data_IF_352497154243
#
_entry.id   IF_352497154243
#
_cell.length_a   1.000
_cell.length_b   1.000
_cell.length_c   1.000
_cell.angle_alpha   90.00
_cell.angle_beta   90.00
_cell.angle_gamma   90.00
#
_symmetry.space_group_name_H-M   'P 1'
#
loop_
_entity.id
_entity.type
_entity.pdbx_description
1 polymer ?
#
# COMPACT_ATOMS: atom_id res chain seq x y z
N UNK A 1 -6.40 -0.50 10.63
CA UNK A 1 -7.02 0.20 10.00
C UNK A 1 -6.67 0.45 8.36
N UNK A 2 -6.55 0.78 7.16
CA UNK A 2 -6.10 1.89 6.53
C UNK A 2 -6.92 2.85 6.12
N UNK A 3 -6.22 3.64 6.17
CA UNK A 3 -7.19 5.13 5.32
C UNK A 3 -6.52 5.44 3.98
N UNK A 4 -7.26 6.02 3.65
CA UNK A 4 -6.65 6.83 2.19
C UNK A 4 -7.61 6.73 1.05
N UNK A 5 -7.55 7.32 -0.21
CA UNK A 5 -8.40 7.15 -1.48
C UNK A 5 -8.91 5.84 -1.92
N UNK A 6 -10.21 5.51 -1.50
CA UNK A 6 -10.76 3.96 -1.97
C UNK A 6 -11.14 3.33 -0.86
N UNK A 7 -10.67 4.01 0.05
CA UNK A 7 -10.76 2.75 1.61
C UNK A 7 -11.89 3.83 2.19
N UNK A 8 -12.71 2.67 3.84
CA UNK A 8 -14.00 2.95 3.84
C UNK A 8 -13.73 4.72 3.99
N UNK A 9 -14.79 5.52 4.40
CA UNK A 9 -15.62 6.62 4.82
C UNK A 9 -14.53 7.13 5.94
N UNK A 10 -15.49 6.17 7.52
CA UNK A 10 -14.94 5.79 8.66
C UNK A 10 -14.96 4.90 9.13
N UNK A 11 -14.07 4.17 9.12
CA UNK A 11 -13.31 2.56 9.50
C UNK A 11 -14.07 2.33 11.37
N UNK A 12 -13.06 3.61 11.95
CA UNK A 12 -13.14 3.43 13.05
C UNK A 12 -14.40 3.90 13.79
N UNK A 13 -15.29 4.29 13.11
CA UNK A 13 -16.82 4.62 14.00
C UNK A 13 -17.65 3.44 13.83
N UNK A 14 -16.96 2.79 12.56
CA UNK A 14 -17.61 1.34 12.43
C UNK A 14 -17.40 0.43 13.54
N UNK A 15 -16.14 0.31 13.72
CA UNK A 15 -15.37 -0.99 14.62
C UNK A 15 -15.99 -0.36 16.04
N UNK A 16 -15.78 1.03 16.31
CA UNK A 16 -15.62 1.69 17.46
C UNK A 16 -16.65 0.81 18.68
N UNK A 17 -17.97 0.53 18.82
CA UNK A 17 -18.85 0.06 19.10
C UNK A 17 -18.53 -1.50 19.43
N UNK A 18 -18.40 -2.06 18.07
CA UNK A 18 -17.90 -3.80 18.62
C UNK A 18 -16.94 -3.64 19.60
N UNK A 19 -15.56 -2.90 19.58
CA UNK A 19 -14.61 -2.98 19.99
C UNK A 19 -15.08 -2.70 21.31
N UNK A 20 -15.78 -1.78 21.65
CA UNK A 20 -16.16 -1.69 23.67
C UNK A 20 -17.20 -2.59 23.95
N UNK A 21 -18.32 -3.19 22.73
CA UNK A 21 -18.98 -4.16 23.76
C UNK A 21 -18.54 -5.84 23.84
N UNK A 22 -17.14 -5.94 22.97
CA UNK A 22 -16.58 -7.55 23.54
C UNK A 22 -15.43 -7.31 24.48
N UNK A 23 -14.75 -5.86 24.40
CA UNK A 23 -14.07 -5.65 26.12
C UNK A 23 -14.93 -5.45 27.09
N UNK A 24 -16.31 -5.28 26.99
CA UNK A 24 -16.94 -4.93 28.40
C UNK A 24 -17.75 -6.17 28.49
N UNK A 25 -18.02 -7.22 27.33
CA UNK A 25 -18.06 -8.51 27.40
C UNK A 25 -17.40 -9.32 28.35
N UNK A 26 -16.14 -8.88 27.64
CA UNK A 26 -14.72 -9.89 28.36
C UNK A 26 -14.63 -9.56 29.69
N UNK A 27 -14.95 -8.28 30.40
CA UNK A 27 -14.49 -7.87 31.26
C UNK A 27 -15.86 -8.06 32.47
N UNK A 28 -16.86 -8.78 31.53
CA UNK A 28 -18.31 -8.78 32.37
C UNK A 28 -18.03 -10.32 33.08
N UNK A 29 -17.27 -11.13 31.96
CA UNK A 29 -16.63 -13.16 32.32
C UNK A 29 -15.29 -12.88 33.05
N UNK A 30 -15.39 -11.99 34.04
CA UNK A 30 -13.57 -11.95 34.28
C UNK A 30 -12.17 -12.30 33.25
N UNK A 31 -12.48 -12.11 32.05
CA UNK A 31 -11.69 -12.07 31.28
C UNK A 31 -11.19 -10.69 30.76
N UNK A 32 -9.53 -11.31 30.66
CA UNK A 32 -8.79 -10.01 29.90
C UNK A 32 -8.94 -10.54 28.47
N UNK A 33 -9.36 -9.01 27.82
CA UNK A 33 -9.32 -8.96 26.51
C UNK A 33 -8.50 -7.73 25.88
N UNK A 34 -7.45 -7.30 25.35
CA UNK A 34 -6.55 -6.39 24.60
C UNK A 34 -7.09 -6.27 23.08
N UNK A 35 -8.15 -5.61 22.44
CA UNK A 35 -7.63 -4.86 21.37
C UNK A 35 -6.51 -4.48 20.80
N UNK A 36 -5.47 -4.68 19.90
CA UNK A 36 -4.74 -4.09 19.38
C UNK A 36 -4.62 -3.41 17.89
N UNK A 37 -4.67 -2.09 17.94
CA UNK A 37 -4.69 -1.57 16.36
C UNK A 37 -3.46 -0.92 16.13
N UNK A 38 -3.52 -0.13 14.86
CA UNK A 38 -2.95 0.51 14.02
C UNK A 38 -3.66 1.47 12.42
N UNK A 39 -3.53 2.18 12.29
CA UNK A 39 -3.44 3.20 11.25
C UNK A 39 -2.89 3.01 10.57
N UNK A 40 -3.07 3.01 9.52
CA UNK A 40 -2.15 3.06 8.13
C UNK A 40 -2.72 4.56 7.02
N UNK A 41 -1.70 5.13 7.10
CA UNK A 41 -1.99 6.42 6.20
C UNK A 41 -1.67 7.74 6.78
N UNK A 42 -1.96 8.87 6.24
CA UNK A 42 -1.31 9.91 6.66
C UNK A 42 -2.19 11.25 7.16
N UNK A 43 -2.08 12.46 7.54
CA UNK A 43 -2.51 13.35 7.74
C UNK A 43 -3.38 13.92 6.65
N UNK A 44 -3.19 14.02 5.89
CA UNK A 44 -3.69 14.31 4.24
C UNK A 44 -4.42 13.43 4.09
N UNK A 45 -4.97 12.25 4.61
CA UNK A 45 -6.16 11.71 3.77
C UNK A 45 -7.28 12.18 4.33
N UNK A 46 -8.41 11.78 4.32
CA UNK A 46 -9.56 12.78 3.86
C UNK A 46 -10.15 12.23 5.40
N UNK A 47 -10.14 11.14 6.16
CA UNK A 47 -10.51 10.53 7.40
C UNK A 47 -9.97 11.10 8.43
N UNK A 48 -8.83 11.91 7.87
CA UNK A 48 -8.17 12.23 9.45
C UNK A 48 -7.37 11.09 10.01
N UNK A 49 -6.24 11.12 10.08
CA UNK A 49 -5.30 10.29 10.45
C UNK A 49 -5.56 10.08 12.46
N UNK A 50 -5.30 11.32 13.13
CA UNK A 50 -5.69 11.27 14.38
C UNK A 50 -7.16 11.19 14.63
N UNK A 51 -7.95 11.59 14.07
CA UNK A 51 -9.10 11.42 14.34
C UNK A 51 -9.30 10.26 14.14
N UNK A 52 -8.98 8.93 13.28
CA UNK A 52 -9.47 7.57 13.38
C UNK A 52 -8.46 6.99 14.29
N UNK A 53 -7.70 7.16 14.74
CA UNK A 53 -6.45 6.93 16.22
C UNK A 53 -7.43 6.88 17.24
N UNK A 54 -7.79 8.24 17.27
CA UNK A 54 -8.89 8.81 18.80
C UNK A 54 -9.57 7.98 18.87
N UNK A 55 -10.73 7.82 17.79
CA UNK A 55 -11.90 6.75 17.85
C UNK A 55 -11.66 5.86 18.27
N UNK A 56 -10.50 5.01 18.10
CA UNK A 56 -10.35 3.33 18.20
C UNK A 56 -9.60 3.19 19.90
N UNK A 57 -9.10 4.42 20.52
CA UNK A 57 -8.80 4.28 21.25
C UNK A 57 -9.68 4.80 22.58
N UNK A 58 -10.54 5.45 22.24
CA UNK A 58 -11.53 6.00 23.29
C UNK A 58 -12.56 4.44 23.27
N UNK A 59 -12.57 4.06 22.14
CA UNK A 59 -13.32 2.89 21.99
C UNK A 59 -12.70 1.44 23.60
N UNK A 60 -11.45 1.68 23.66
CA UNK A 60 -10.72 0.98 24.29
C UNK A 60 -9.82 0.24 23.66
N UNK A 61 -9.52 0.34 22.31
CA UNK A 61 -7.91 -0.23 21.71
C UNK A 61 -6.66 0.34 21.95
N UNK A 62 -5.52 -0.31 21.79
CA UNK A 62 -4.51 0.10 22.34
C UNK A 62 -4.17 -0.17 20.85
N UNK A 63 -3.55 1.54 20.89
CA UNK A 63 -3.06 1.99 19.43
C UNK A 63 -1.48 1.81 19.36
N UNK A 64 -1.01 1.26 18.39
CA UNK A 64 0.02 1.13 17.83
C UNK A 64 0.70 1.67 16.37
N UNK A 65 1.76 2.31 16.53
CA UNK A 65 2.22 3.16 15.72
C UNK A 65 2.57 2.43 14.20
N UNK A 66 3.46 1.39 14.45
CA UNK A 66 3.25 0.09 13.72
C UNK A 66 3.10 -0.85 13.73
N UNK A 67 2.62 -2.18 12.58
CA UNK A 67 2.22 -3.53 12.52
C UNK A 67 3.41 -4.09 13.76
N UNK A 68 4.74 -3.51 13.53
CA UNK A 68 5.54 -4.45 14.13
C UNK A 68 5.47 -4.61 15.51
N UNK A 69 5.48 -2.90 16.02
CA UNK A 69 4.98 -2.60 17.28
C UNK A 69 3.82 -3.27 18.02
N UNK A 70 2.45 -3.28 16.98
CA UNK A 70 1.43 -4.70 17.56
C UNK A 70 1.83 -5.83 17.49
N UNK A 71 2.98 -6.19 16.72
CA UNK A 71 2.97 -8.13 16.85
C UNK A 71 3.95 -7.96 18.11
N UNK A 72 5.00 -7.39 18.34
CA UNK A 72 5.85 -7.56 19.47
C UNK A 72 4.85 -6.88 20.95
N UNK A 73 3.93 -6.23 20.59
CA UNK A 73 3.17 -5.74 21.97
C UNK A 73 2.34 -7.04 22.21
N UNK A 74 1.66 -7.55 21.28
CA UNK A 74 0.67 -8.81 21.14
C UNK A 74 1.60 -10.23 21.82
N UNK A 75 2.73 -10.25 21.65
CA UNK A 75 3.40 -11.19 21.89
C UNK A 75 3.94 -10.79 23.83
N UNK A 76 4.09 -10.01 23.81
CA UNK A 76 4.65 -9.80 25.54
C UNK A 76 3.41 -9.63 26.44
N UNK A 77 2.19 -9.33 25.86
CA UNK A 77 0.51 -9.49 26.41
C UNK A 77 0.54 -10.98 27.15
N UNK A 78 0.98 -12.29 26.15
CA UNK A 78 0.62 -13.70 26.23
C UNK A 78 1.77 -13.88 26.90
N UNK A 79 2.61 -13.50 27.32
CA UNK A 79 3.91 -13.53 28.13
C UNK A 79 5.26 -14.33 27.08
N UNK A 80 4.84 -14.09 25.76
CA UNK A 80 5.86 -14.18 24.85
C UNK A 80 7.15 -13.57 25.23
N UNK A 81 8.09 -14.30 24.34
CA UNK A 81 9.63 -13.12 24.80
C UNK A 81 9.90 -13.13 22.97
N UNK A 82 9.86 -12.01 22.54
CA UNK A 82 9.77 -10.42 21.87
C UNK A 82 11.78 -11.15 21.31
N UNK A 83 12.35 -12.00 20.10
CA UNK A 83 13.61 -11.89 19.30
C UNK A 83 13.82 -10.11 19.52
N UNK A 84 15.14 -10.05 20.03
CA UNK A 84 15.64 -8.58 18.99
C UNK A 84 16.04 -9.07 18.25
N UNK A 85 15.38 -8.39 16.45
CA UNK A 85 16.15 -9.13 15.25
C UNK A 85 17.32 -8.47 15.77
N UNK A 86 18.62 -9.32 15.52
CA UNK A 86 20.05 -9.11 15.00
C UNK A 86 20.33 -8.71 13.79
N UNK A 87 19.50 -7.18 13.70
CA UNK A 87 20.27 -5.83 13.16
C UNK A 87 21.75 -5.85 13.40
N UNK A 88 22.20 -6.37 12.79
CA UNK A 88 23.63 -6.55 12.52
C UNK A 88 23.50 -5.11 11.36
N UNK A 89 22.97 -3.53 11.65
CA UNK A 89 23.02 -2.64 10.82
C UNK A 89 24.27 -2.96 9.83
N UNK A 90 24.57 -3.48 8.65
CA UNK A 90 25.58 -3.47 7.94
C UNK A 90 25.60 -1.84 7.80
N UNK A 91 26.28 -1.47 8.26
CA UNK A 91 27.00 -0.70 7.85
C UNK A 91 27.28 -0.36 6.34
N UNK A 92 26.38 0.67 5.50
CA UNK A 92 26.12 0.95 4.06
C UNK A 92 27.79 1.50 4.50
N UNK A 93 28.82 1.11 4.29
CA UNK A 93 30.47 1.51 3.67
C UNK A 93 29.68 2.58 2.66
N UNK A 94 29.40 3.94 3.14
CA UNK A 94 29.60 5.20 2.23
C UNK A 94 30.96 4.96 1.72
N UNK A 95 30.90 3.82 0.63
CA UNK A 95 32.42 3.81 -0.38
C UNK A 95 32.15 5.44 -1.00
N UNK A 96 33.44 6.26 -1.29
CA UNK A 96 33.81 7.23 -1.58
C UNK A 96 33.72 7.26 -3.45
N UNK A 97 32.26 6.40 -3.63
CA UNK A 97 32.04 6.33 -5.18
C UNK A 97 31.26 7.82 -5.55
N UNK A 98 31.80 8.13 -5.97
CA UNK A 98 31.15 9.52 -6.84
C UNK A 98 29.79 8.99 -7.37
N UNK A 99 28.85 9.49 -6.76
CA UNK A 99 27.53 8.76 -7.18
C UNK A 99 27.16 10.15 -7.77
N UNK A 100 27.63 9.80 -9.35
CA UNK A 100 27.36 10.96 -10.34
C UNK A 100 25.96 10.29 -10.96
N UNK A 101 24.78 11.22 -10.30
CA UNK A 101 23.66 10.78 -10.60
C UNK A 101 23.21 10.66 -11.85
N UNK A 102 23.27 9.71 -12.30
CA UNK A 102 22.45 10.27 -14.17
C UNK A 102 21.77 11.40 -14.30
N UNK A 103 22.40 12.18 -15.65
CA UNK A 103 21.79 12.93 -15.89
C UNK A 103 19.93 12.92 -16.37
N UNK A 104 19.99 11.31 -16.70
CA UNK A 104 18.22 10.83 -17.00
C UNK A 104 17.36 10.92 -15.62
N UNK A 105 17.95 10.21 -14.43
CA UNK A 105 17.26 10.62 -13.20
C UNK A 105 17.40 11.59 -12.72
N UNK A 106 18.23 12.40 -12.96
CA UNK A 106 18.49 13.85 -12.44
C UNK A 106 16.84 14.74 -13.28
N UNK A 107 16.92 14.97 -14.50
CA UNK A 107 15.82 15.38 -15.57
C UNK A 107 14.45 14.69 -15.09
N UNK A 108 14.71 13.66 -14.83
CA UNK A 108 13.15 12.73 -13.95
C UNK A 108 12.47 13.20 -12.88
N UNK A 109 13.63 13.73 -12.18
CA UNK A 109 13.07 14.54 -10.76
C UNK A 109 13.17 15.75 -10.67
N UNK A 110 14.01 16.28 -11.54
CA UNK A 110 14.15 18.29 -11.22
C UNK A 110 12.67 18.45 -12.55
N UNK A 111 12.27 17.45 -13.59
CA UNK A 111 10.73 18.13 -14.71
C UNK A 111 9.77 17.05 -14.25
N UNK A 112 8.81 17.69 -14.83
CA UNK A 112 7.63 16.97 -14.69
C UNK A 112 7.35 15.86 -15.79
N UNK A 113 7.51 14.59 -15.35
CA UNK A 113 7.16 13.56 -16.27
C UNK A 113 6.01 13.48 -17.06
N UNK A 114 6.03 13.41 -18.12
CA UNK A 114 4.59 12.56 -19.31
C UNK A 114 4.43 10.99 -18.88
N UNK A 115 3.42 10.83 -18.38
CA UNK A 115 3.11 9.66 -17.75
C UNK A 115 2.28 8.72 -18.84
N UNK A 116 2.56 7.50 -19.14
CA UNK A 116 1.56 6.98 -19.64
C UNK A 116 0.69 5.65 -18.71
N UNK A 117 -0.31 6.10 -18.35
CA UNK A 117 -1.00 5.10 -17.95
C UNK A 117 -1.62 3.87 -18.81
N UNK A 118 -1.60 2.57 -18.66
CA UNK A 118 -2.31 1.50 -18.73
C UNK A 118 -2.90 0.41 -17.99
N UNK A 119 -3.38 0.50 -17.44
CA UNK A 119 -4.91 0.22 -16.99
C UNK A 119 -5.63 1.29 -16.57
N UNK A 120 -6.21 1.08 -15.44
CA UNK A 120 -7.89 1.37 -14.88
C UNK A 120 -7.37 3.11 -14.95
N UNK A 121 -8.69 3.46 -15.38
CA UNK A 121 -8.81 5.13 -15.60
C UNK A 121 -8.46 5.90 -15.00
N UNK A 122 -9.30 5.46 -13.71
CA UNK A 122 -8.99 6.36 -12.25
C UNK A 122 -7.80 6.80 -11.96
N UNK A 123 -6.52 6.15 -12.56
CA UNK A 123 -4.89 6.49 -12.25
C UNK A 123 -4.69 7.86 -13.07
N UNK A 124 -5.08 7.84 -14.35
CA UNK A 124 -5.19 8.86 -15.26
C UNK A 124 -5.81 9.98 -14.56
N UNK A 125 -7.16 9.72 -14.31
CA UNK A 125 -7.79 11.34 -13.69
C UNK A 125 -7.23 11.58 -12.36
N UNK A 126 -6.11 10.96 -11.69
CA UNK A 126 -5.57 11.37 -10.53
C UNK A 126 -4.32 11.71 -10.97
N UNK A 127 -3.57 11.72 -11.89
CA UNK A 127 -2.43 12.11 -12.70
C UNK A 127 -2.89 13.55 -12.93
N UNK A 128 -3.88 13.53 -14.14
CA UNK A 128 -4.06 15.17 -14.61
C UNK A 128 -4.69 15.95 -13.51
N UNK A 129 -5.44 15.54 -12.27
CA UNK A 129 -5.73 16.06 -11.05
C UNK A 129 -4.20 16.92 -10.43
N UNK A 130 -3.40 16.19 -10.38
CA UNK A 130 -2.38 16.40 -9.38
C UNK A 130 -1.00 17.76 -10.58
N UNK A 131 -2.13 17.87 -11.89
CA UNK A 131 -1.21 18.92 -12.85
C UNK A 131 -0.28 18.19 -13.78
N UNK A 132 0.01 16.79 -13.69
CA UNK A 132 0.84 16.68 -14.57
C UNK A 132 -0.27 15.66 -16.01
N UNK A 133 1.24 15.68 -17.05
CA UNK A 133 0.26 15.51 -18.38
C UNK A 133 0.49 13.86 -18.29
N UNK A 134 -0.47 13.16 -18.62
CA UNK A 134 -0.53 11.47 -18.79
C UNK A 134 -1.31 11.16 -20.19
N UNK A 135 -1.17 10.24 -20.70
CA UNK A 135 -1.69 9.73 -21.99
C UNK A 135 -2.48 7.92 -21.34
N UNK A 136 -3.94 8.26 -21.49
CA UNK A 136 -4.43 6.63 -21.22
C UNK A 136 -4.09 6.08 -22.44
N UNK A 137 -3.68 5.03 -22.41
CA UNK A 137 -3.13 3.50 -23.52
C UNK A 137 -3.99 2.86 -22.97
N UNK A 138 -5.23 2.52 -24.03
CA UNK A 138 -6.11 1.12 -23.95
C UNK A 138 -5.27 -0.07 -24.47
N UNK A 139 -4.89 -0.24 -23.56
CA UNK A 139 -4.38 -1.78 -23.83
C UNK A 139 -5.60 -3.23 -24.37
N UNK A 140 -5.23 -3.74 -24.93
CA UNK A 140 -6.25 -4.91 -25.39
C UNK A 140 -4.70 -5.99 -25.69
N UNK A 141 -5.42 -7.32 -25.27
CA UNK A 141 -4.45 -8.21 -25.09
C UNK A 141 -4.72 -8.67 -27.10
N UNK A 142 -3.25 -8.91 -27.51
CA UNK A 142 -3.15 -9.34 -29.03
C UNK A 142 -4.35 -10.59 -29.01
N UNK A 143 -5.16 -10.47 -30.39
CA UNK A 143 -6.26 -11.34 -30.80
C UNK A 143 -7.18 -11.51 -29.67
N UNK A 144 -7.63 -10.55 -29.02
CA UNK A 144 -8.74 -10.46 -27.75
C UNK A 144 -8.36 -11.42 -26.69
N UNK A 145 -7.28 -12.10 -26.80
CA UNK A 145 -7.31 -12.93 -25.70
C UNK A 145 -6.90 -14.39 -25.79
N UNK A 146 -7.46 -14.76 -27.90
CA UNK A 146 -7.96 -15.60 -27.84
C UNK A 146 -6.64 -16.53 -28.64
N UNK A 147 -6.28 -18.00 -27.33
CA UNK A 147 -4.75 -18.79 -27.65
C UNK A 147 -5.35 -18.93 -28.70
N UNK A 148 -5.50 -19.72 -29.67
CA UNK A 148 -5.85 -20.14 -30.99
C UNK A 148 -5.81 -18.89 -32.24
N UNK A 149 -5.97 -17.60 -32.20
CA UNK A 149 -5.72 -16.86 -32.93
C UNK A 149 -4.28 -16.17 -32.46
N UNK A 150 -3.81 -16.01 -31.50
CA UNK A 150 -2.31 -15.56 -30.72
C UNK A 150 -1.45 -16.59 -31.82
N UNK A 151 -1.79 -18.03 -31.46
CA UNK A 151 -0.92 -19.24 -32.67
C UNK A 151 -0.59 -18.39 -33.69
N UNK A 152 -2.40 -18.65 -34.81
CA UNK A 152 -2.21 -18.43 -35.84
C UNK A 152 -1.34 -16.87 -36.19
N UNK A 153 -1.35 -15.59 -35.10
CA UNK A 153 -0.51 -14.27 -35.54
C UNK A 153 1.08 -14.54 -35.61
N UNK A 154 1.27 -15.27 -34.45
CA UNK A 154 2.73 -15.50 -33.91
C UNK A 154 3.42 -16.41 -35.30
N UNK A 155 2.32 -17.50 -36.03
CA UNK A 155 3.25 -17.97 -37.11
C UNK A 155 2.87 -16.91 -38.08
N UNK A 156 1.63 -16.28 -38.29
CA UNK A 156 1.65 -14.83 -39.74
C UNK A 156 3.60 -14.34 -39.53
N UNK A 157 3.08 -13.55 -38.45
CA UNK A 157 4.70 -12.38 -38.07
C UNK A 157 5.76 -13.30 -38.26
N UNK A 158 6.11 -14.66 -37.75
CA UNK A 158 7.12 -15.47 -37.98
C UNK A 158 7.58 -15.70 -39.36
N UNK A 159 6.21 -15.99 -40.29
CA UNK A 159 6.24 -16.28 -41.88
C UNK A 159 6.72 -15.02 -42.41
N UNK A 160 8.11 -14.71 -42.35
CA UNK A 160 8.97 -13.72 -43.55
C UNK A 160 9.18 -14.83 -44.51
N UNK A 161 7.63 -14.34 -45.55
CA UNK A 161 8.30 -15.20 -46.95
C UNK A 161 9.33 -15.33 -47.34
N UNK A 162 10.24 -16.58 -47.88
CA UNK A 162 10.78 -16.88 -48.36
C UNK A 162 10.85 -16.29 -49.51
N UNK A 163 11.47 -15.41 -49.96
CA UNK A 163 11.26 -14.66 -51.32
C UNK A 163 11.38 -16.00 -52.39
N UNK A 164 10.11 -16.06 -53.33
CA UNK A 164 10.41 -16.50 -54.46
C UNK A 164 10.39 -15.80 -55.31
#
# INVERSE_FOLDING_TARGET
NVIGYGSHADMASELAPTIKRITDKAASEERSLVVLATVVGTDKDAQGYDKQRQILEEAGAVICDTNDQMVRTAIELIGGKVAQPETEMKSFDKGNEDLSVDEKMMSLISNNPSVINIGLKSFTEAVENSGAEVVQFNWRPVAGGDEKLMKVLQFLNNYEGENV
#
